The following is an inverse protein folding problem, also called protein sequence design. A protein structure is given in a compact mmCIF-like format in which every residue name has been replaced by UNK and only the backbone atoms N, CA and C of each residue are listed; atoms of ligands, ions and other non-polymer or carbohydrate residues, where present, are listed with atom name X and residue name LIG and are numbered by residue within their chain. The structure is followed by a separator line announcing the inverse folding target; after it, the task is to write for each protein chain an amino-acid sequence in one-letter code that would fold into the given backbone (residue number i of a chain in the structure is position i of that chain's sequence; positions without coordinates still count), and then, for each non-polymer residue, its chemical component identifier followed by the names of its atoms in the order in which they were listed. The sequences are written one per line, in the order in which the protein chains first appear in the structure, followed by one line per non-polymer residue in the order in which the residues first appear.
data_IF_898589405482
#
_entry.id   IF_898589405482
#
_cell.length_a   1.000
_cell.length_b   1.000
_cell.length_c   1.000
_cell.angle_alpha   90.00
_cell.angle_beta   90.00
_cell.angle_gamma   90.00
#
_symmetry.space_group_name_H-M   'P 1'
#
loop_
_entity.id
_entity.type
_entity.pdbx_description
1 polymer ?
#
# COMPACT_ATOMS: atom_id res chain seq x y z
N UNK A 1 -29.22 -12.07 -8.33
CA UNK A 1 -28.57 -12.55 -7.36
C UNK A 1 -28.15 -11.72 -6.48
N UNK A 2 -28.57 -11.48 -5.04
CA UNK A 2 -28.70 -10.67 -3.97
C UNK A 2 -27.12 -10.79 -3.51
N UNK A 3 -26.05 -10.03 -3.40
CA UNK A 3 -24.97 -9.65 -2.40
C UNK A 3 -25.12 -10.10 -0.99
N UNK A 4 -26.53 -9.93 -0.48
CA UNK A 4 -26.59 -10.33 0.91
C UNK A 4 -26.14 -11.65 1.26
N UNK A 5 -26.05 -12.81 0.67
CA UNK A 5 -25.66 -14.36 1.22
C UNK A 5 -24.32 -14.05 1.16
N UNK A 6 -23.27 -13.26 0.66
CA UNK A 6 -21.97 -14.06 0.28
C UNK A 6 -21.18 -13.79 1.39
N UNK A 7 -22.01 -13.23 3.08
CA UNK A 7 -20.97 -13.08 4.15
C UNK A 7 -21.61 -12.82 5.67
N UNK A 8 -20.89 -14.29 6.10
CA UNK A 8 -22.00 -14.31 7.24
C UNK A 8 -20.94 -13.50 8.29
N UNK A 9 -20.96 -12.44 8.43
CA UNK A 9 -20.48 -11.61 9.59
C UNK A 9 -20.67 -11.49 10.89
N UNK A 10 -20.28 -11.71 11.54
CA UNK A 10 -20.61 -11.51 13.14
C UNK A 10 -20.35 -10.38 13.71
N UNK A 11 -20.66 -10.20 14.91
CA UNK A 11 -20.09 -9.11 15.63
C UNK A 11 -18.40 -9.18 16.00
N UNK A 12 -17.89 -9.97 16.11
CA UNK A 12 -16.16 -10.39 16.30
C UNK A 12 -15.54 -10.37 15.06
N UNK A 13 -16.09 -11.40 14.04
CA UNK A 13 -15.26 -11.94 13.02
C UNK A 13 -16.22 -11.76 11.26
N UNK A 14 -15.79 -11.56 9.97
CA UNK A 14 -16.04 -11.89 8.65
C UNK A 14 -15.29 -12.99 8.22
N UNK A 15 -16.04 -14.35 8.63
CA UNK A 15 -15.38 -15.16 7.61
C UNK A 15 -15.13 -15.50 6.42
N UNK A 16 -14.70 -16.21 5.34
CA UNK A 16 -14.72 -16.27 4.37
C UNK A 16 -15.75 -17.58 4.05
N UNK A 17 -16.46 -18.02 3.00
CA UNK A 17 -17.75 -18.86 2.82
C UNK A 17 -16.87 -20.14 1.96
N UNK A 18 -15.53 -19.36 1.09
CA UNK A 18 -14.94 -20.07 0.22
C UNK A 18 -13.25 -20.33 0.38
N UNK A 19 -13.18 -20.41 1.84
CA UNK A 19 -11.43 -20.21 2.30
C UNK A 19 -11.53 -20.34 3.93
N UNK A 20 -10.73 -20.33 4.61
CA UNK A 20 -10.62 -20.44 5.58
C UNK A 20 -9.84 -19.22 6.65
N UNK A 21 -10.15 -17.53 5.26
CA UNK A 21 -9.52 -16.33 5.99
C UNK A 21 -10.41 -16.10 6.86
N UNK A 22 -10.30 -15.22 7.52
CA UNK A 22 -11.17 -14.50 8.29
C UNK A 22 -10.66 -13.08 8.49
N UNK A 23 -11.56 -12.02 8.68
CA UNK A 23 -11.40 -10.63 8.42
C UNK A 23 -12.23 -9.93 9.46
N UNK A 24 -11.78 -8.91 10.38
CA UNK A 24 -12.14 -8.13 11.12
C UNK A 24 -13.13 -7.03 10.55
N UNK A 25 -13.49 -6.78 9.45
CA UNK A 25 -14.50 -5.99 8.37
C UNK A 25 -15.21 -6.55 7.00
N UNK A 26 -16.07 -6.22 7.46
CA UNK A 26 -17.26 -7.22 6.04
C UNK A 26 -16.19 -6.36 4.71
N UNK A 27 -16.05 -4.81 4.32
CA UNK A 27 -15.34 -4.42 3.59
C UNK A 27 -13.80 -5.22 3.21
N UNK A 28 -13.09 -5.38 4.34
CA UNK A 28 -12.02 -6.75 3.63
C UNK A 28 -12.36 -8.07 3.63
N UNK A 29 -13.10 -8.19 3.57
CA UNK A 29 -14.12 -9.47 3.56
C UNK A 29 -14.58 -9.71 2.09
N UNK A 30 -15.17 -8.61 1.37
CA UNK A 30 -15.47 -8.34 0.15
C UNK A 30 -14.68 -7.87 -0.79
N UNK A 31 -13.39 -7.37 -0.39
CA UNK A 31 -12.26 -6.99 -0.73
C UNK A 31 -11.76 -8.42 -1.21
N UNK A 32 -10.83 -9.47 -0.29
CA UNK A 32 -11.14 -10.74 -0.52
C UNK A 32 -11.43 -11.56 -1.46
N UNK A 33 -12.50 -11.71 -1.18
CA UNK A 33 -13.72 -12.36 -2.13
C UNK A 33 -13.69 -11.88 -3.66
N UNK A 34 -13.99 -10.49 -3.52
CA UNK A 34 -13.76 -10.45 -5.18
C UNK A 34 -12.67 -10.54 -5.71
N UNK A 35 -11.30 -10.46 -4.69
CA UNK A 35 -9.75 -10.23 -5.59
C UNK A 35 -9.80 -11.98 -5.61
N UNK A 36 -10.15 -12.80 -5.07
CA UNK A 36 -9.55 -13.92 -4.79
C UNK A 36 -10.74 -15.12 -5.77
N UNK A 37 -11.61 -15.21 -5.64
CA UNK A 37 -12.85 -15.96 -6.09
C UNK A 37 -13.63 -15.72 -7.26
N UNK A 38 -13.77 -14.23 -7.10
CA UNK A 38 -14.15 -13.58 -8.35
C UNK A 38 -12.64 -13.16 -9.78
N UNK A 39 -11.80 -12.94 -8.88
CA UNK A 39 -10.83 -12.27 -9.91
C UNK A 39 -11.06 -10.87 -10.21
N UNK A 40 -11.63 -10.18 -9.40
CA UNK A 40 -11.60 -8.81 -9.40
C UNK A 40 -10.19 -8.27 -9.40
N UNK A 41 -9.82 -7.22 -10.35
CA UNK A 41 -8.40 -6.63 -10.33
C UNK A 41 -8.81 -4.90 -9.74
N UNK A 42 -7.71 -4.66 -8.56
CA UNK A 42 -8.60 -3.37 -7.92
C UNK A 42 -7.24 -2.29 -8.28
N UNK A 43 -7.36 -0.85 -8.31
CA UNK A 43 -6.92 0.21 -8.81
C UNK A 43 -5.54 -0.43 -9.60
N UNK A 44 -6.15 -0.76 -10.86
CA UNK A 44 -5.26 -0.85 -11.80
C UNK A 44 -4.61 -0.24 -12.72
N UNK A 45 -2.86 -0.42 -12.99
CA UNK A 45 -2.14 0.94 -13.60
C UNK A 45 -2.56 0.34 -15.00
N UNK A 46 -2.99 1.28 -15.65
CA UNK A 46 -3.40 1.12 -16.85
C UNK A 46 -1.88 1.26 -18.08
N UNK A 47 -1.23 1.11 -17.48
CA UNK A 47 0.11 1.41 -18.41
C UNK A 47 0.93 -0.05 -18.42
N UNK A 48 1.01 -1.25 -17.22
CA UNK A 48 1.07 -2.11 -16.96
C UNK A 48 0.14 -3.10 -16.81
N UNK A 49 -0.80 -2.94 -16.23
CA UNK A 49 -1.79 -4.42 -15.85
C UNK A 49 -1.68 -4.79 -14.51
N UNK A 50 -0.96 -3.65 -13.88
CA UNK A 50 -1.14 -4.42 -11.99
C UNK A 50 -1.82 -3.91 -11.78
N UNK A 51 -2.67 -4.61 -10.56
CA UNK A 51 -3.26 -3.87 -9.68
C UNK A 51 -2.72 -3.95 -8.25
N UNK A 52 -2.96 -2.83 -7.72
CA UNK A 52 -2.97 -2.89 -5.99
C UNK A 52 -4.02 -2.30 -4.97
N UNK A 53 -3.50 -2.96 -3.71
CA UNK A 53 -4.19 -2.95 -2.82
C UNK A 53 -5.19 -1.59 -2.25
N UNK A 54 -4.34 -0.42 -2.49
CA UNK A 54 -5.36 0.89 -2.62
C UNK A 54 -5.12 1.46 -3.49
N UNK A 55 -5.82 2.82 -3.89
CA UNK A 55 -5.39 4.01 -4.37
C UNK A 55 -4.15 4.49 -4.42
N UNK A 56 -3.78 5.06 -3.02
CA UNK A 56 -2.33 5.25 -2.75
C UNK A 56 -1.50 4.55 -3.40
N UNK A 57 -1.24 3.35 -3.02
CA UNK A 57 -0.32 2.07 -3.54
C UNK A 57 -0.23 2.31 -5.21
N UNK A 58 -1.27 2.37 -5.79
CA UNK A 58 -1.00 2.70 -7.70
C UNK A 58 -0.53 4.25 -7.59
N UNK A 59 -0.81 5.04 -7.29
CA UNK A 59 -0.39 6.54 -7.14
C UNK A 59 1.21 6.56 -7.06
N UNK A 60 1.32 5.65 -6.01
CA UNK A 60 3.03 5.95 -5.77
C UNK A 60 4.09 4.95 -6.62
N UNK A 61 2.92 4.09 -7.11
CA UNK A 61 3.90 2.78 -8.53
C UNK A 61 4.11 3.73 -9.55
N UNK A 62 2.67 4.51 -9.84
CA UNK A 62 2.99 5.45 -11.14
C UNK A 62 3.95 6.40 -11.27
N UNK A 63 4.72 6.66 -10.14
CA UNK A 63 6.11 7.39 -10.03
C UNK A 63 6.94 6.46 -10.85
N UNK A 64 6.50 5.29 -11.20
CA UNK A 64 8.37 4.73 -11.32
C UNK A 64 7.57 5.10 -13.12
N UNK A 65 6.47 5.06 -13.59
CA UNK A 65 6.15 5.19 -14.86
C UNK A 65 6.68 6.81 -15.21
N UNK A 66 6.26 7.57 -14.72
CA UNK A 66 6.62 9.07 -14.78
C UNK A 66 7.55 9.49 -14.34
N UNK A 67 8.39 8.66 -13.84
CA UNK A 67 10.46 8.76 -13.09
C UNK A 67 9.68 10.12 -12.11
N UNK A 68 8.70 10.34 -11.41
CA UNK A 68 8.46 11.15 -10.55
C UNK A 68 9.04 10.91 -8.85
N UNK A 69 9.83 12.01 -8.57
CA UNK A 69 10.69 11.68 -7.31
C UNK A 69 10.04 13.06 -6.25
N UNK A 70 8.74 13.31 -5.91
CA UNK A 70 8.36 13.42 -5.22
C UNK A 70 8.79 14.21 -3.81
N UNK A 71 9.32 13.12 -2.81
CA UNK A 71 10.18 13.60 -1.96
C UNK A 71 11.35 14.00 -1.95
N UNK A 72 12.01 14.94 -1.02
CA UNK A 72 13.21 15.59 -1.41
C UNK A 72 13.45 15.66 0.07
N UNK A 73 14.85 14.99 0.59
CA UNK A 73 15.53 15.42 1.50
C UNK A 73 16.30 16.99 1.58
N UNK A 74 15.97 17.43 3.07
CA UNK A 74 16.16 18.77 3.51
C UNK A 74 17.26 19.12 3.50
N UNK A 75 18.69 17.71 3.95
CA UNK A 75 20.07 18.26 4.20
C UNK A 75 21.14 17.52 2.41
N UNK A 76 20.66 17.26 2.17
CA UNK A 76 21.00 16.66 0.84
C UNK A 76 20.41 16.61 -0.23
N UNK A 77 18.96 17.61 -0.76
CA UNK A 77 18.46 17.49 -1.77
C UNK A 77 18.13 16.72 -2.31
N UNK A 78 18.99 15.19 -2.00
CA UNK A 78 18.60 13.88 -2.83
C UNK A 78 17.04 13.87 -2.98
N UNK A 79 16.29 13.21 -4.04
CA UNK A 79 15.33 12.79 -4.18
C UNK A 79 14.65 11.52 -4.48
N UNK A 80 13.52 11.21 -3.86
CA UNK A 80 13.04 9.64 -3.68
C UNK A 80 11.53 9.98 -4.20
N UNK A 81 11.41 8.84 -4.85
CA UNK A 81 10.12 8.31 -5.46
C UNK A 81 8.53 7.69 -4.20
N UNK A 82 9.07 7.43 -2.73
CA UNK A 82 9.03 6.78 -1.86
C UNK A 82 9.15 7.61 -0.19
N UNK A 83 8.32 7.95 0.51
CA UNK A 83 8.50 8.12 1.87
C UNK A 83 9.11 7.47 2.30
N UNK A 84 8.93 6.55 3.00
CA UNK A 84 9.62 5.31 3.49
C UNK A 84 11.38 5.49 3.07
N UNK A 85 11.66 5.55 1.70
CA UNK A 85 12.89 5.46 1.37
C UNK A 85 13.81 6.78 1.60
N UNK A 86 12.66 7.82 1.69
CA UNK A 86 13.39 9.02 2.55
C UNK A 86 13.41 9.21 3.74
N UNK A 87 12.62 8.69 4.24
CA UNK A 87 12.84 8.48 6.15
C UNK A 87 13.66 7.30 6.31
N UNK A 88 14.24 6.37 5.89
CA UNK A 88 15.56 5.70 6.17
C UNK A 88 16.57 6.30 5.54
N UNK A 89 16.62 6.94 4.34
CA UNK A 89 17.85 7.98 4.77
C UNK A 89 17.93 8.85 5.10
N UNK A 90 17.40 9.85 5.87
CA UNK A 90 17.58 10.63 6.81
C UNK A 90 18.41 10.42 8.12
N UNK A 91 18.02 8.64 8.18
CA UNK A 91 18.96 8.32 9.05
C UNK A 91 20.34 8.51 9.50
N UNK A 92 20.83 8.47 7.64
CA UNK A 92 22.48 8.66 7.33
C UNK A 92 22.72 10.21 7.78
N UNK A 93 21.95 10.85 7.79
CA UNK A 93 22.34 12.73 8.31
C UNK A 93 22.52 12.51 9.74
N UNK A 94 21.16 11.71 10.46
CA UNK A 94 21.83 12.21 12.40
C UNK A 94 22.48 11.17 12.39
N UNK A 95 23.44 10.23 11.76
CA UNK A 95 24.58 9.61 11.82
C UNK A 95 25.79 10.73 11.57
N UNK A 96 25.88 11.29 10.45
CA UNK A 96 26.91 12.78 10.15
C UNK A 96 26.80 13.24 11.10
N UNK A 97 25.85 13.78 11.02
CA UNK A 97 25.00 15.22 12.02
C UNK A 97 25.88 14.88 13.55
N UNK A 98 25.72 13.95 14.20
CA UNK A 98 26.50 13.71 15.53
C UNK A 98 28.02 13.83 15.54
N UNK A 99 28.66 13.29 14.30
CA UNK A 99 30.15 13.77 14.22
C UNK A 99 30.64 15.03 13.88
N UNK A 100 29.74 15.76 13.50
CA UNK A 100 30.31 17.38 13.27
C UNK A 100 30.39 18.12 14.43
N UNK A 101 29.06 17.88 15.95
CA UNK A 101 29.00 18.23 16.57
C UNK A 101 29.66 17.84 17.92
N UNK A 102 30.88 16.83 17.68
CA UNK A 102 31.50 16.58 18.76
C UNK A 102 33.06 16.26 18.75
N UNK A 103 33.32 17.69 17.71
CA UNK A 103 34.61 18.01 17.27
C UNK A 103 34.53 19.70 17.22
#
# INVERSE_FOLDING_TARGET
MDNSTMYECTIFCCPCNDCDKEYRSRFNLRRHFEKHHLGKKFNVCKTCNKSFASRQILREHLYRHSGAKPYRCTFCRKRFRQYSHLSVHKKIHSVIINRINTD
#
